data_IF_146040081079
#
_entry.id   IF_146040081079
#
_cell.length_a   1.000
_cell.length_b   1.000
_cell.length_c   1.000
_cell.angle_alpha   90.00
_cell.angle_beta   90.00
_cell.angle_gamma   90.00
#
_symmetry.space_group_name_H-M   'P 1'
#
loop_
_entity.id
_entity.type
_entity.pdbx_description
1 polymer ?
#
# COMPACT_ATOMS: atom_id res chain seq x y z
N UNK A 1 18.42 -1.13 -10.95
CA UNK A 1 17.28 -1.79 -11.17
C UNK A 1 16.52 -1.12 -12.63
N UNK A 2 16.86 -1.80 -13.54
CA UNK A 2 16.11 -1.16 -15.03
C UNK A 2 14.49 -1.73 -14.73
N UNK A 3 13.82 -0.99 -15.63
CA UNK A 3 12.39 -1.86 -15.87
C UNK A 3 11.94 -3.25 -16.39
N UNK A 4 12.64 -3.65 -17.62
CA UNK A 4 12.55 -4.95 -17.83
C UNK A 4 13.20 -5.92 -16.59
N UNK A 5 14.32 -5.75 -16.09
CA UNK A 5 14.76 -6.46 -14.85
C UNK A 5 13.35 -7.04 -13.97
N UNK A 6 12.81 -5.24 -13.54
CA UNK A 6 11.77 -5.66 -12.53
C UNK A 6 10.51 -6.42 -13.27
N UNK A 7 10.05 -6.19 -14.08
CA UNK A 7 9.34 -6.80 -15.42
C UNK A 7 9.21 -8.51 -15.64
N UNK A 8 10.63 -9.17 -15.81
CA UNK A 8 10.84 -10.15 -15.27
C UNK A 8 10.74 -11.15 -14.08
N UNK A 9 11.31 -10.10 -12.70
CA UNK A 9 10.95 -10.67 -11.49
C UNK A 9 9.57 -11.25 -10.87
N UNK A 10 8.73 -10.09 -11.61
CA UNK A 10 7.17 -9.47 -10.83
C UNK A 10 6.43 -10.70 -12.09
N UNK A 11 7.05 -11.12 -13.10
CA UNK A 11 6.20 -11.78 -14.02
C UNK A 11 5.37 -10.51 -14.96
N UNK A 12 5.48 -9.32 -15.00
CA UNK A 12 4.77 -8.65 -15.66
C UNK A 12 4.95 -7.87 -17.07
N UNK A 13 4.38 -7.44 -17.89
CA UNK A 13 5.44 -6.69 -19.04
C UNK A 13 5.77 -5.37 -18.54
N UNK A 14 7.36 -5.03 -19.07
CA UNK A 14 7.57 -3.76 -18.68
C UNK A 14 6.99 -2.85 -18.80
N UNK A 15 5.82 -2.34 -19.58
CA UNK A 15 4.97 -1.70 -19.72
C UNK A 15 4.08 -1.40 -18.87
N UNK A 16 3.98 -2.40 -18.27
CA UNK A 16 2.59 -2.51 -16.89
C UNK A 16 3.42 -1.63 -15.67
N UNK A 17 4.78 -2.01 -15.75
CA UNK A 17 5.97 -1.42 -14.63
C UNK A 17 6.07 0.13 -14.61
N UNK A 18 6.07 0.65 -15.89
CA UNK A 18 6.49 2.16 -16.08
C UNK A 18 5.13 2.57 -16.36
N UNK A 19 4.22 2.25 -16.28
CA UNK A 19 2.66 2.82 -16.07
C UNK A 19 2.40 2.94 -14.68
N UNK A 20 2.66 1.71 -13.70
CA UNK A 20 2.72 1.82 -12.41
C UNK A 20 3.55 3.16 -11.50
N UNK A 21 5.09 2.80 -12.11
CA UNK A 21 5.28 4.34 -12.13
C UNK A 21 4.99 5.00 -11.81
N UNK A 22 4.62 5.52 -13.08
CA UNK A 22 3.67 6.80 -13.44
C UNK A 22 2.78 7.28 -12.06
N UNK A 23 2.14 6.09 -11.73
CA UNK A 23 1.12 6.86 -11.19
C UNK A 23 1.26 6.58 -9.91
N UNK A 24 2.54 6.04 -9.29
CA UNK A 24 2.71 5.81 -8.00
C UNK A 24 3.84 7.62 -7.78
N UNK A 25 4.52 7.74 -9.25
CA UNK A 25 5.34 9.25 -8.79
C UNK A 25 4.80 10.41 -8.93
N UNK A 26 3.63 10.26 -9.24
CA UNK A 26 2.45 11.48 -9.50
C UNK A 26 1.66 11.43 -8.07
N UNK A 27 1.48 10.38 -7.39
CA UNK A 27 1.06 10.11 -6.11
C UNK A 27 1.82 10.73 -4.88
N UNK A 28 3.01 10.31 -5.09
CA UNK A 28 3.96 11.30 -4.17
C UNK A 28 5.13 11.98 -4.43
N UNK A 29 4.02 13.08 -5.33
CA UNK A 29 5.07 13.88 -6.08
C UNK A 29 6.28 14.04 -6.66
N UNK A 30 6.70 13.23 -6.66
CA UNK A 30 8.34 13.06 -7.30
C UNK A 30 7.65 12.33 -8.52
N UNK A 31 8.91 12.55 -9.51
CA UNK A 31 9.47 12.78 -10.93
C UNK A 31 10.45 11.62 -11.29
N UNK A 32 11.63 10.83 -10.44
CA UNK A 32 12.43 9.94 -10.08
C UNK A 32 12.73 9.11 -9.55
N UNK A 33 12.93 7.92 -9.79
CA UNK A 33 12.87 6.65 -8.99
C UNK A 33 13.93 6.95 -8.03
N UNK A 34 14.90 7.50 -8.14
CA UNK A 34 15.82 7.95 -6.91
C UNK A 34 15.61 8.77 -5.90
N UNK A 35 14.19 9.64 -5.99
CA UNK A 35 14.04 10.40 -5.14
C UNK A 35 13.03 9.76 -4.30
N UNK A 36 12.06 8.32 -5.24
CA UNK A 36 11.60 7.06 -3.93
C UNK A 36 11.73 6.76 -2.24
N UNK A 37 13.48 6.84 -2.19
CA UNK A 37 14.22 6.75 -0.99
C UNK A 37 13.60 7.56 -0.17
N UNK A 38 13.54 9.28 -0.33
CA UNK A 38 13.54 10.04 0.61
C UNK A 38 11.86 9.93 0.60
N UNK A 39 10.95 10.30 -0.34
CA UNK A 39 9.78 10.38 -0.42
C UNK A 39 8.98 9.35 0.80
N UNK A 40 9.22 8.09 0.75
CA UNK A 40 8.88 7.04 1.29
C UNK A 40 9.39 7.33 2.91
N UNK A 41 10.28 7.55 3.04
CA UNK A 41 11.12 7.91 4.51
C UNK A 41 10.25 9.30 5.04
N UNK A 42 9.52 10.39 4.42
CA UNK A 42 8.97 11.42 4.62
C UNK A 42 7.48 10.98 4.77
N UNK A 43 6.77 10.70 4.17
CA UNK A 43 5.31 10.04 3.78
C UNK A 43 5.81 9.18 5.66
N UNK A 44 6.71 8.11 5.74
CA UNK A 44 6.77 7.14 6.76
C UNK A 44 7.45 7.52 8.24
N UNK A 45 7.97 9.22 8.11
CA UNK A 45 8.49 10.02 9.11
C UNK A 45 7.99 10.36 10.02
N UNK A 46 6.04 9.99 10.78
CA UNK A 46 5.78 10.11 11.83
C UNK A 46 6.23 8.80 12.51
N UNK A 47 6.61 7.85 12.35
CA UNK A 47 7.28 7.18 13.42
C UNK A 47 8.73 7.37 13.95
N UNK A 48 8.76 8.51 14.75
CA UNK A 48 9.79 9.05 15.32
C UNK A 48 10.38 7.77 16.35
N UNK A 49 11.27 7.07 15.61
CA UNK A 49 11.96 6.33 16.89
C UNK A 49 12.60 6.44 18.12
N UNK A 50 12.31 5.91 19.29
CA UNK A 50 12.69 6.46 20.50
C UNK A 50 14.14 6.23 20.54
N UNK A 51 14.21 7.58 21.13
CA UNK A 51 15.69 8.03 21.64
C UNK A 51 15.50 6.24 22.63
N UNK A 52 16.82 5.87 22.42
CA UNK A 52 17.14 4.54 23.56
C UNK A 52 16.40 4.64 25.09
N UNK A 53 15.41 4.32 24.97
CA UNK A 53 14.84 3.01 25.98
C UNK A 53 15.91 2.01 26.36
N UNK A 54 16.49 2.60 26.56
CA UNK A 54 18.00 2.15 27.69
C UNK A 54 17.17 2.43 29.28
N UNK A 55 16.61 1.15 29.87
CA UNK A 55 16.37 0.78 31.53
C UNK A 55 14.91 1.82 31.79
N UNK A 56 14.63 2.69 31.77
CA UNK A 56 13.10 4.07 31.76
C UNK A 56 11.73 3.30 32.00
N UNK A 57 11.54 2.35 31.16
CA UNK A 57 9.99 1.72 30.71
C UNK A 57 9.68 0.58 31.13
N UNK A 58 10.68 0.04 31.62
CA UNK A 58 9.86 -1.47 32.70
C UNK A 58 8.98 -1.71 33.60
N UNK A 59 9.80 -0.38 35.10
CA UNK A 59 9.17 0.10 35.41
C UNK A 59 8.09 0.54 35.89
N UNK A 60 7.51 1.45 34.63
CA UNK A 60 6.73 2.26 34.43
C UNK A 60 5.68 0.64 34.25
N UNK A 61 5.70 -0.02 33.14
CA UNK A 61 5.16 -1.21 32.76
C UNK A 61 4.24 -2.09 33.27
N UNK A 62 5.10 -2.43 35.02
CA UNK A 62 4.52 -3.47 35.63
C UNK A 62 3.77 -2.81 36.81
N UNK A 63 3.94 -1.24 36.86
CA UNK A 63 2.70 -0.33 37.86
C UNK A 63 1.69 0.01 37.41
N UNK A 64 1.27 -0.80 35.55
CA UNK A 64 -0.01 0.39 35.41
C UNK A 64 -0.07 -0.79 34.06
N UNK A 65 -0.85 -2.14 35.04
CA UNK A 65 -1.85 -3.24 34.80
C UNK A 65 -2.77 -2.88 35.21
N UNK A 66 -4.14 -1.91 34.72
CA UNK A 66 -5.23 -2.16 34.96
C UNK A 66 -5.87 -3.62 34.22
N UNK A 67 -6.29 -4.59 35.27
CA UNK A 67 -7.03 -5.30 34.58
C UNK A 67 -8.10 -4.90 35.07
N UNK A 68 -8.96 -4.93 34.13
CA UNK A 68 -10.89 -4.61 34.33
C UNK A 68 -11.00 -4.50 32.23
N UNK A 69 -11.81 -5.30 32.47
CA UNK A 69 -13.38 -5.14 31.72
C UNK A 69 -12.96 -5.45 30.07
N UNK A 70 -13.31 -7.13 29.68
CA UNK A 70 -14.56 -6.96 28.74
C UNK A 70 -15.63 -5.97 28.65
N UNK A 71 -15.93 -6.54 27.26
CA UNK A 71 -16.93 -5.73 26.97
C UNK A 71 -17.20 -4.58 26.17
N UNK A 72 -17.03 -4.65 24.95
CA UNK A 72 -17.51 -4.28 24.15
C UNK A 72 -16.95 -4.02 22.62
N UNK A 73 -17.90 -5.47 21.70
CA UNK A 73 -17.53 -5.34 20.27
C UNK A 73 -17.87 -4.55 19.34
N UNK A 74 -17.75 -3.87 18.75
CA UNK A 74 -18.68 -3.27 17.54
C UNK A 74 -19.08 -4.24 16.50
N UNK A 75 -20.58 -4.06 17.13
CA UNK A 75 -21.42 -4.87 16.00
C UNK A 75 -21.03 -4.26 14.41
N UNK A 76 -20.50 -4.90 13.21
CA UNK A 76 -20.38 -4.40 12.24
C UNK A 76 -21.80 -4.32 11.86
N UNK A 77 -22.78 -3.37 11.91
CA UNK A 77 -23.50 -3.60 10.85
C UNK A 77 -23.44 -3.08 9.26
N UNK A 78 -23.68 -4.63 8.42
CA UNK A 78 -23.94 -3.87 6.73
C UNK A 78 -22.70 -5.26 6.43
N UNK A 79 -23.55 -6.19 5.55
CA UNK A 79 -23.00 -6.53 4.39
C UNK A 79 -22.92 -5.97 3.41
N UNK A 80 -21.57 -6.56 2.80
CA UNK A 80 -20.93 -5.58 1.64
C UNK A 80 -22.05 -5.68 0.60
N UNK A 81 -23.18 -4.41 -0.09
CA UNK A 81 -23.79 -4.72 -1.15
C UNK A 81 -22.24 -5.10 -2.63
N UNK A 82 -23.26 -5.70 -3.25
CA UNK A 82 -22.21 -6.26 -4.23
C UNK A 82 -22.27 -4.83 -5.24
N UNK A 83 -20.96 -4.24 -5.86
CA UNK A 83 -21.16 -2.79 -6.75
C UNK A 83 -20.93 -4.01 -7.96
N UNK A 84 -22.07 -3.53 -8.88
CA UNK A 84 -22.16 -3.93 -10.11
C UNK A 84 -21.17 -3.94 -10.90
N UNK A 85 -20.42 -4.80 -11.60
CA UNK A 85 -19.25 -5.02 -12.73
C UNK A 85 -19.70 -3.98 -13.11
N UNK A 86 -19.15 -3.11 -14.13
CA UNK A 86 -19.33 -2.65 -15.05
C UNK A 86 -18.66 -3.55 -16.43
N UNK A 87 -20.00 -4.06 -16.94
CA UNK A 87 -19.57 -5.14 -18.53
C UNK A 87 -19.19 -3.82 -19.41
N UNK A 88 -17.75 -3.93 -19.67
CA UNK A 88 -17.11 -3.63 -20.90
C UNK A 88 -18.13 -3.75 -22.09
N UNK A 89 -19.06 -3.13 -22.92
CA UNK A 89 -19.27 -2.96 -24.25
C UNK A 89 -17.68 -3.92 -25.33
N UNK A 90 -18.78 -4.93 -26.02
CA UNK A 90 -18.40 -5.41 -27.14
C UNK A 90 -16.82 -4.58 -28.07
N UNK A 91 -16.21 -5.41 -27.97
CA UNK A 91 -15.12 -5.26 -29.22
C UNK A 91 -15.97 -6.56 -30.53
N UNK A 92 -15.89 -5.28 -31.40
CA UNK A 92 -16.14 -5.87 -32.86
C UNK A 92 -15.25 -7.17 -33.13
N UNK A 93 -15.92 -8.30 -33.20
CA UNK A 93 -14.36 -9.39 -33.88
C UNK A 93 -14.52 -9.01 -35.88
N UNK A 94 -13.31 -8.27 -35.88
CA UNK A 94 -12.70 -8.21 -37.40
C UNK A 94 -12.93 -9.81 -38.31
N UNK A 95 -13.80 -9.91 -38.76
CA UNK A 95 -13.90 -11.51 -39.32
C UNK A 95 -12.93 -11.03 -40.59
N UNK A 96 -11.73 -10.75 -40.57
CA UNK A 96 -10.78 -10.68 -41.93
C UNK A 96 -10.88 -12.13 -42.51
N UNK A 97 -10.34 -12.58 -43.96
CA UNK A 97 -10.14 -13.59 -45.17
C UNK A 97 -10.92 -14.56 -45.09
N UNK A 98 -11.37 -14.81 -46.30
CA UNK A 98 -11.28 -15.37 -47.51
C UNK A 98 -11.40 -14.92 -48.82
#
# INVERSE_FOLDING_TARGET
MSTPEIAAQLFVSPRTVEWHLGKVFSKLGINRRGQLGGALRDDGAVVTAPASVTDATKAAYDAAVPSQASERRPAYPGTIAPVASPTKRKYPQQTGTA
#
